data_IF_646793527474
#
_entry.id   IF_646793527474
#
_cell.length_a   1.000
_cell.length_b   1.000
_cell.length_c   1.000
_cell.angle_alpha   90.00
_cell.angle_beta   90.00
_cell.angle_gamma   90.00
#
_symmetry.space_group_name_H-M   'P 1'
#
loop_
_entity.id
_entity.type
_entity.pdbx_description
1 polymer ?
#
# COMPACT_ATOMS: atom_id res chain seq x y z
N UNK A 1 -6.19 17.63 -6.18
CA UNK A 1 -5.37 16.18 -5.98
C UNK A 1 -6.13 15.82 -5.41
N UNK A 2 -5.94 14.21 -5.46
CA UNK A 2 -6.81 12.96 -4.91
C UNK A 2 -6.82 12.88 -3.33
N UNK A 3 -4.97 12.97 -2.99
CA UNK A 3 -5.40 12.99 -1.44
C UNK A 3 -5.69 14.07 -0.55
N UNK A 4 -5.47 15.64 -1.21
CA UNK A 4 -6.40 16.60 -0.68
C UNK A 4 -7.39 16.09 -0.27
N UNK A 5 -8.44 15.30 -1.57
CA UNK A 5 -10.05 15.48 -1.01
C UNK A 5 -10.03 14.12 0.12
N UNK A 6 -9.41 13.33 0.23
CA UNK A 6 -9.08 11.93 1.36
C UNK A 6 -8.63 12.31 2.52
N UNK A 7 -7.69 13.68 2.37
CA UNK A 7 -7.39 14.31 3.64
C UNK A 7 -8.58 15.02 4.25
N UNK A 8 -10.03 15.41 3.55
CA UNK A 8 -10.92 15.96 3.99
C UNK A 8 -12.33 15.27 4.59
N UNK A 9 -11.78 13.65 4.29
CA UNK A 9 -12.99 12.65 5.06
C UNK A 9 -12.24 11.92 6.41
N UNK A 10 -12.97 11.42 6.76
CA UNK A 10 -13.15 10.55 8.05
C UNK A 10 -11.68 9.79 8.09
N UNK A 11 -10.99 10.10 8.77
CA UNK A 11 -9.60 9.02 8.83
C UNK A 11 -10.34 7.59 9.99
N UNK A 12 -11.04 6.98 9.45
CA UNK A 12 -11.65 5.60 10.49
C UNK A 12 -11.65 4.41 9.40
N UNK A 13 -10.44 4.22 8.34
CA UNK A 13 -11.04 3.24 7.94
C UNK A 13 -9.25 2.65 7.68
N UNK A 14 -8.93 1.32 7.90
CA UNK A 14 -7.50 0.82 8.00
C UNK A 14 -7.79 0.06 6.06
N UNK A 15 -6.61 0.41 5.73
CA UNK A 15 -6.90 -0.40 4.60
C UNK A 15 -6.20 -2.25 4.38
N UNK A 16 -5.56 -2.27 5.45
CA UNK A 16 -5.67 -4.11 5.64
C UNK A 16 -6.48 -4.63 6.51
N UNK A 17 -8.07 -3.84 7.07
CA UNK A 17 -8.99 -4.50 7.99
C UNK A 17 -10.07 -3.01 7.47
N UNK A 18 -10.90 -3.00 6.41
CA UNK A 18 -11.73 -2.30 6.23
C UNK A 18 -12.80 -2.67 6.94
N UNK A 19 -13.39 -4.08 6.79
CA UNK A 19 -14.29 -4.82 7.29
C UNK A 19 -15.34 -4.63 6.06
N UNK A 20 -16.32 -5.72 6.32
CA UNK A 20 -17.26 -6.01 4.99
C UNK A 20 -17.76 -5.07 4.20
N UNK A 21 -18.24 -4.36 4.99
CA UNK A 21 -19.16 -2.98 4.79
C UNK A 21 -18.44 -1.98 3.56
N UNK A 22 -16.97 -2.07 3.96
CA UNK A 22 -15.76 -0.99 3.55
C UNK A 22 -15.44 -1.71 2.33
N UNK A 23 -15.22 -3.01 1.75
CA UNK A 23 -14.62 -3.35 1.28
C UNK A 23 -14.44 -2.72 -0.71
N UNK A 24 -15.27 -1.89 -0.73
CA UNK A 24 -15.29 -1.29 -2.06
C UNK A 24 -15.28 0.45 -1.78
N UNK A 25 -15.44 0.56 -0.78
CA UNK A 25 -15.35 2.08 -0.27
C UNK A 25 -14.27 2.92 -1.16
N UNK A 26 -14.39 3.68 -1.64
CA UNK A 26 -13.64 4.59 -2.28
C UNK A 26 -12.32 5.06 -2.04
N UNK A 27 -12.48 5.44 -0.26
CA UNK A 27 -11.44 5.30 0.36
C UNK A 27 -10.36 4.65 -0.03
N UNK A 28 -10.86 3.23 0.29
CA UNK A 28 -9.79 2.12 0.00
C UNK A 28 -9.12 2.18 -1.24
N UNK A 29 -9.88 2.16 -1.87
CA UNK A 29 -9.41 2.57 -3.65
C UNK A 29 -7.92 3.22 -4.16
N UNK A 30 -8.38 4.47 -3.03
CA UNK A 30 -7.25 5.72 -4.03
C UNK A 30 -6.04 5.55 -2.28
N UNK A 31 -6.90 5.21 -1.36
CA UNK A 31 -5.56 5.30 -0.37
C UNK A 31 -4.84 4.08 -0.19
N UNK A 32 -5.01 2.70 -1.62
CA UNK A 32 -4.68 1.68 -1.77
C UNK A 32 -3.73 1.95 -2.64
N UNK A 33 -3.94 2.97 -3.88
CA UNK A 33 -3.04 3.37 -4.74
C UNK A 33 -2.31 4.38 -4.29
N UNK A 34 -2.43 5.24 -3.33
CA UNK A 34 -1.19 5.78 -2.36
C UNK A 34 -0.47 5.53 -2.18
N UNK A 35 -0.65 4.03 -1.15
CA UNK A 35 0.15 3.46 -0.88
C UNK A 35 1.51 3.27 -2.02
N UNK A 36 1.04 2.41 -2.89
CA UNK A 36 1.70 1.80 -4.00
C UNK A 36 2.32 3.34 -4.49
N UNK A 37 1.95 4.20 -4.72
CA UNK A 37 2.74 5.36 -5.08
C UNK A 37 3.98 5.82 -4.50
N UNK A 38 3.59 5.51 -2.78
CA UNK A 38 4.44 6.25 -2.07
C UNK A 38 5.29 5.08 -1.53
N UNK A 39 5.33 4.26 -1.57
CA UNK A 39 6.22 2.56 -1.91
C UNK A 39 7.32 3.02 -3.00
N UNK A 40 6.90 2.94 -3.86
CA UNK A 40 7.55 3.28 -5.41
C UNK A 40 8.56 4.41 -5.12
N UNK A 41 8.27 5.12 -4.82
CA UNK A 41 9.00 6.57 -3.99
C UNK A 41 10.08 6.15 -2.99
N UNK A 42 9.51 5.47 -1.68
CA UNK A 42 10.44 4.83 -1.20
C UNK A 42 11.63 3.94 -1.54
N UNK A 43 11.23 3.08 -2.46
CA UNK A 43 12.35 2.02 -2.84
C UNK A 43 12.96 2.67 -4.49
N UNK A 44 12.21 3.46 -4.97
CA UNK A 44 12.66 4.13 -6.41
C UNK A 44 11.96 3.06 -7.22
N UNK A 45 12.09 3.73 -8.67
CA UNK A 45 10.93 3.18 -9.34
C UNK A 45 11.66 1.75 -10.33
N UNK A 46 12.99 1.62 -10.35
CA UNK A 46 13.30 0.53 -10.83
C UNK A 46 13.31 -0.73 -9.78
N UNK A 47 13.76 -0.73 -8.42
CA UNK A 47 12.92 -1.38 -7.20
C UNK A 47 11.89 -1.64 -7.14
N UNK A 48 10.68 -0.37 -7.55
CA UNK A 48 9.52 -0.83 -7.56
C UNK A 48 8.48 -1.72 -8.80
N UNK A 49 9.99 -1.48 -10.43
CA UNK A 49 8.93 -2.08 -10.90
C UNK A 49 9.83 -3.95 -11.17
N UNK A 50 10.43 -3.75 -10.73
CA UNK A 50 10.88 -5.22 -10.64
C UNK A 50 10.19 -6.45 -9.53
N UNK A 51 10.25 -5.70 -8.20
CA UNK A 51 8.77 -6.10 -7.26
C UNK A 51 7.45 -6.40 -7.85
N UNK A 52 7.20 -5.85 -8.85
CA UNK A 52 5.52 -5.70 -9.43
C UNK A 52 6.21 -6.98 -10.30
N UNK A 53 6.44 -7.02 -11.41
CA UNK A 53 7.14 -7.91 -12.27
C UNK A 53 7.25 -9.27 -11.63
N UNK A 54 8.17 -9.67 -10.08
CA UNK A 54 8.16 -10.39 -9.39
C UNK A 54 6.85 -11.47 -9.09
N UNK A 55 6.41 -10.48 -8.31
CA UNK A 55 4.57 -10.35 -7.70
C UNK A 55 4.15 -11.28 -8.67
N UNK A 56 3.72 -10.65 -9.16
CA UNK A 56 2.53 -11.14 -10.59
C UNK A 56 3.32 -12.94 -11.18
N UNK A 57 4.99 -12.50 -11.60
CA UNK A 57 4.93 -14.35 -11.77
C UNK A 57 4.97 -14.85 -10.90
N UNK A 58 5.36 -14.84 -9.84
CA UNK A 58 5.42 -15.64 -8.73
C UNK A 58 4.23 -16.61 -8.56
N UNK A 59 3.45 -15.08 -8.39
CA UNK A 59 1.66 -15.74 -8.27
C UNK A 59 0.96 -15.76 -8.83
N UNK A 60 1.46 -16.18 -10.40
CA UNK A 60 0.07 -16.25 -10.83
C UNK A 60 -0.95 -17.73 -11.07
N UNK A 61 -1.82 -17.43 -11.06
CA UNK A 61 -2.61 -18.72 -10.34
C UNK A 61 -3.29 -18.79 -9.04
N UNK A 62 -2.63 -17.82 -8.09
CA UNK A 62 -2.65 -18.19 -6.84
C UNK A 62 -3.56 -17.00 -6.27
N UNK A 63 -3.20 -17.62 -5.17
CA UNK A 63 -4.33 -16.66 -3.54
C UNK A 63 -2.90 -15.52 -3.60
N UNK A 64 -3.09 -14.76 -3.48
CA UNK A 64 -2.18 -13.33 -2.24
C UNK A 64 -3.08 -12.85 -1.05
N UNK A 65 -1.58 -12.52 -0.04
CA UNK A 65 -2.53 -12.01 1.27
C UNK A 65 -1.25 -10.49 1.01
N UNK A 66 -1.84 -9.84 2.09
CA UNK A 66 -0.66 -8.40 1.87
C UNK A 66 0.02 -8.71 2.97
N UNK A 67 0.58 -9.43 4.09
CA UNK A 67 2.07 -9.79 4.40
C UNK A 67 2.75 -10.99 3.39
N UNK A 68 2.31 -11.66 2.37
CA UNK A 68 3.47 -12.03 1.65
C UNK A 68 3.90 -10.51 0.82
N UNK A 69 3.40 -9.70 0.23
CA UNK A 69 3.21 -8.45 -0.69
C UNK A 69 4.50 -7.25 0.04
N UNK A 70 4.21 -7.14 1.05
CA UNK A 70 4.53 -6.75 2.06
C UNK A 70 6.28 -7.54 2.38
N UNK A 71 6.52 -8.45 2.54
CA UNK A 71 7.70 -9.34 3.04
C UNK A 71 8.68 -9.43 1.36
N UNK A 72 7.68 -9.52 0.42
CA UNK A 72 8.65 -9.54 -0.95
C UNK A 72 9.20 -7.96 -0.79
N UNK A 73 8.38 -7.19 -0.81
CA UNK A 73 8.34 -5.51 -0.82
C UNK A 73 9.52 -5.10 -0.20
N UNK A 74 9.99 -5.71 1.05
CA UNK A 74 11.08 -5.56 2.01
C UNK A 74 12.54 -6.29 1.66
N UNK A 75 12.33 -7.42 0.47
CA UNK A 75 13.55 -7.99 0.22
C UNK A 75 13.98 -7.21 -1.03
N UNK A 76 12.86 -6.93 -1.58
CA UNK A 76 13.31 -5.71 -2.65
C UNK A 76 13.87 -4.65 -2.71
N UNK A 77 13.83 -3.64 -1.66
CA UNK A 77 14.28 -2.89 -0.88
C UNK A 77 15.40 -3.11 -0.09
N UNK A 78 15.85 -4.06 0.12
CA UNK A 78 17.32 -4.62 0.59
C UNK A 78 17.01 -3.46 2.02
N UNK A 79 15.97 -3.82 3.14
CA UNK A 79 15.81 -2.87 4.28
C UNK A 79 14.19 -3.30 4.51
N UNK A 80 14.24 -3.12 6.09
CA UNK A 80 13.12 -3.14 6.70
C UNK A 80 11.81 -2.00 6.57
N UNK A 81 10.48 -2.41 6.04
CA UNK A 81 9.57 -1.09 5.74
C UNK A 81 8.45 -1.56 6.74
N UNK A 82 8.57 -2.46 7.56
CA UNK A 82 7.35 -2.58 8.91
C UNK A 82 6.82 -1.20 9.52
N UNK A 83 7.54 -0.10 9.37
CA UNK A 83 7.02 1.43 9.87
C UNK A 83 6.13 1.89 8.35
N UNK A 84 6.91 1.36 7.45
CA UNK A 84 5.90 2.02 6.63
C UNK A 84 4.70 1.55 5.90
N UNK A 85 4.92 0.01 6.39
CA UNK A 85 3.66 -0.96 6.12
C UNK A 85 2.91 -0.44 7.15
N UNK A 86 3.08 -0.24 8.66
CA UNK A 86 2.35 -0.62 9.46
C UNK A 86 2.09 1.25 9.71
N UNK A 87 1.81 2.49 8.82
CA UNK A 87 1.85 3.68 8.91
C UNK A 87 0.36 3.59 7.65
N UNK A 88 0.84 3.15 6.75
CA UNK A 88 -0.26 3.09 5.16
C UNK A 88 -1.06 2.33 5.92
N UNK A 89 -0.93 1.08 5.79
CA UNK A 89 -2.11 -0.08 5.77
C UNK A 89 -2.60 -0.68 6.69
N UNK A 90 -2.03 -0.01 8.34
CA UNK A 90 -2.84 -0.68 9.86
C UNK A 90 -3.50 0.52 10.26
N UNK A 91 -2.82 2.15 10.35
CA UNK A 91 -3.06 3.33 10.18
C UNK A 91 -4.14 3.91 10.09
N UNK A 92 -5.51 3.91 10.74
CA UNK A 92 -6.50 4.62 10.37
C UNK A 92 -6.51 6.30 9.35
N UNK A 93 -5.08 7.18 10.39
CA UNK A 93 -4.43 8.19 9.79
C UNK A 93 -4.49 8.74 8.37
N UNK A 94 -4.42 9.29 7.68
CA UNK A 94 -3.86 9.14 5.93
C UNK A 94 -2.77 10.12 6.48
N UNK A 95 -1.74 9.29 5.89
CA UNK A 95 0.07 9.70 5.96
C UNK A 95 0.07 10.69 4.82
N UNK A 96 1.26 11.74 5.37
CA UNK A 96 1.24 12.81 4.51
C UNK A 96 1.91 12.47 3.02
N UNK A 97 1.67 12.98 1.57
CA UNK A 97 2.56 12.17 0.67
C UNK A 97 3.80 13.27 1.05
N UNK A 98 5.07 12.59 1.18
CA UNK A 98 6.71 13.37 0.99
C UNK A 98 6.73 13.72 -0.51
N UNK A 99 7.38 15.15 -0.28
CA UNK A 99 7.51 15.58 -1.79
C UNK A 99 9.03 15.14 -2.18
#
# INVERSE_FOLDING_TARGET
MWHARLAARPADLRIADPGVARMFDERLYKRGALTLHSLRREVGDERFFRLLRAWVAEHRHGTVTTPAFTALAEQHAGRPLGEFFATWLHRAALPALTA
#
